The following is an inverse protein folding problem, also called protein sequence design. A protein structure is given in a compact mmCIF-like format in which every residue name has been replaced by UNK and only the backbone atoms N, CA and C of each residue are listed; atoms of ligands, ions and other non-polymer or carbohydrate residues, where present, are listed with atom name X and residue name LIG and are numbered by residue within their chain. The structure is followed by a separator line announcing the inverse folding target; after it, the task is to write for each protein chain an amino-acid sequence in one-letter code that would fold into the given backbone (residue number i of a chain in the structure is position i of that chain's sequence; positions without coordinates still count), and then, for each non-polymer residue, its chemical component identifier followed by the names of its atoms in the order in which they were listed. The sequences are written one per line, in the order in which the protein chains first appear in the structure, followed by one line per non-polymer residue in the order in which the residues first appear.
data_IF_777997895083
#
_entry.id   IF_777997895083
#
_cell.length_a   1.000
_cell.length_b   1.000
_cell.length_c   1.000
_cell.angle_alpha   90.00
_cell.angle_beta   90.00
_cell.angle_gamma   90.00
#
_symmetry.space_group_name_H-M   'P 1'
#
loop_
_entity.id
_entity.type
_entity.pdbx_description
1 polymer ?
#
# COMPACT_ATOMS: atom_id res chain seq x y z
N UNK A 1 -11.86 11.08 9.11
CA UNK A 1 -12.75 9.80 8.51
C UNK A 1 -13.10 8.33 9.37
N UNK A 2 -14.25 7.55 8.99
CA UNK A 2 -14.78 6.77 10.01
C UNK A 2 -14.92 5.26 9.14
N UNK A 3 -13.32 4.28 9.58
CA UNK A 3 -13.95 2.88 8.45
C UNK A 3 -14.54 2.26 9.66
N UNK A 4 -14.94 0.58 8.88
CA UNK A 4 -15.80 -0.22 9.99
C UNK A 4 -14.47 -0.60 10.91
N UNK A 5 -14.82 -0.76 12.44
CA UNK A 5 -13.99 -1.01 13.20
C UNK A 5 -14.37 -2.51 13.81
N UNK A 6 -12.95 -3.46 13.97
CA UNK A 6 -13.24 -4.57 13.87
C UNK A 6 -12.99 -4.89 15.58
N UNK A 7 -12.15 -5.93 16.28
CA UNK A 7 -11.64 -5.58 17.37
C UNK A 7 -10.92 -4.86 17.73
N UNK A 8 -11.03 -3.78 18.59
CA UNK A 8 -9.91 -2.95 19.33
C UNK A 8 -8.91 -3.98 20.22
N UNK A 9 -7.60 -3.82 19.36
CA UNK A 9 -6.39 -4.33 20.13
C UNK A 9 -5.87 -3.23 20.72
N UNK A 10 -5.52 -1.46 20.22
CA UNK A 10 -5.15 -0.80 20.37
C UNK A 10 -6.07 0.69 20.61
N UNK A 11 -6.85 1.54 21.55
CA UNK A 11 -7.83 2.39 20.60
C UNK A 11 -7.77 3.77 21.53
N UNK A 12 -7.48 4.75 20.87
CA UNK A 12 -6.88 6.43 21.02
C UNK A 12 -5.56 6.47 21.99
N UNK A 13 -4.94 5.66 21.74
CA UNK A 13 -3.53 5.96 22.78
C UNK A 13 -2.75 7.30 21.61
N UNK A 14 -2.68 8.00 22.41
CA UNK A 14 -1.62 9.17 21.88
C UNK A 14 -0.11 9.11 21.16
N UNK A 15 0.29 9.59 20.33
CA UNK A 15 1.18 9.14 19.72
C UNK A 15 2.33 9.53 20.63
N UNK A 16 2.60 10.45 21.33
CA UNK A 16 3.42 11.09 22.39
C UNK A 16 3.94 9.68 23.60
N UNK A 17 2.90 8.84 23.60
CA UNK A 17 3.23 8.11 24.46
C UNK A 17 3.56 6.65 23.87
N UNK A 18 3.51 6.29 22.52
CA UNK A 18 3.20 5.17 21.92
C UNK A 18 4.84 4.95 21.40
N UNK A 19 5.39 3.82 21.55
CA UNK A 19 6.71 3.39 20.58
C UNK A 19 6.48 2.45 19.63
N UNK A 20 5.86 3.06 18.73
CA UNK A 20 5.50 2.26 17.26
C UNK A 20 6.19 0.94 16.51
N UNK A 21 7.98 1.42 17.15
CA UNK A 21 8.46 0.08 16.91
C UNK A 21 8.55 -1.11 17.62
N UNK A 22 7.92 -0.84 18.65
CA UNK A 22 7.71 -2.48 19.92
C UNK A 22 6.14 -2.41 19.36
N UNK A 23 5.42 -1.59 18.65
CA UNK A 23 4.23 -2.36 17.96
C UNK A 23 4.35 -3.24 17.15
N UNK A 24 4.97 -2.67 16.42
CA UNK A 24 5.35 -3.37 14.49
C UNK A 24 6.12 -5.03 14.90
N UNK A 25 7.11 -4.93 16.54
CA UNK A 25 7.77 -5.68 16.69
C UNK A 25 6.91 -6.94 16.88
N UNK A 26 6.15 -6.71 17.72
CA UNK A 26 5.18 -7.33 18.74
C UNK A 26 4.38 -8.59 18.09
N UNK A 27 4.53 -8.43 17.05
CA UNK A 27 4.18 -9.81 16.03
C UNK A 27 5.13 -11.01 16.48
N UNK A 28 5.70 -10.26 16.52
CA UNK A 28 7.31 -11.32 16.03
C UNK A 28 7.67 -12.20 17.09
N UNK A 29 7.29 -11.47 18.77
CA UNK A 29 6.98 -12.50 20.38
C UNK A 29 5.84 -12.92 20.57
N UNK A 30 4.74 -12.85 20.16
CA UNK A 30 3.89 -13.12 20.54
C UNK A 30 2.52 -13.40 19.59
N UNK A 31 2.06 -15.11 19.66
CA UNK A 31 0.97 -15.32 18.68
C UNK A 31 -0.23 -14.44 18.62
N UNK A 32 -0.54 -13.87 19.72
CA UNK A 32 -1.54 -13.07 19.46
C UNK A 32 -1.41 -11.49 19.12
N UNK A 33 -0.71 -11.26 18.77
CA UNK A 33 0.10 -10.11 18.39
C UNK A 33 -0.26 -10.00 16.51
N UNK A 34 -0.11 -11.71 15.93
CA UNK A 34 -0.36 -11.52 14.93
C UNK A 34 -1.59 -11.68 14.20
N UNK A 35 -2.56 -10.47 14.51
CA UNK A 35 -3.59 -9.87 14.25
C UNK A 35 -3.22 -9.61 12.52
N UNK A 36 -4.68 -9.62 11.73
CA UNK A 36 -5.31 -8.91 10.46
C UNK A 36 -6.01 -8.14 10.54
N UNK A 37 -5.51 -6.96 10.20
CA UNK A 37 -6.36 -5.89 10.07
C UNK A 37 -5.79 -4.42 9.71
N UNK A 38 -5.81 -3.38 10.94
CA UNK A 38 -5.06 -1.71 10.47
C UNK A 38 -5.23 -1.02 11.46
N UNK A 39 -3.71 -0.23 11.46
CA UNK A 39 -3.64 0.53 12.13
C UNK A 39 -3.73 1.84 11.82
N UNK A 40 -4.84 2.81 12.60
CA UNK A 40 -5.30 3.95 12.26
C UNK A 40 -4.54 5.01 12.87
N UNK A 41 -3.54 5.75 12.22
CA UNK A 41 -3.57 6.93 12.81
C UNK A 41 -4.15 8.32 12.68
N UNK A 42 -4.41 8.97 13.79
CA UNK A 42 -5.41 10.44 13.14
C UNK A 42 -4.52 11.49 13.55
N UNK A 43 -4.75 12.35 12.62
CA UNK A 43 -3.86 13.69 12.43
C UNK A 43 -5.11 14.61 13.10
N UNK A 44 -4.29 15.89 13.15
CA UNK A 44 -5.53 17.39 12.86
C UNK A 44 -5.98 17.34 11.43
N UNK A 45 -5.59 17.13 10.37
CA UNK A 45 -6.24 17.30 9.37
C UNK A 45 -5.95 15.94 8.54
N UNK A 46 -5.48 14.90 9.22
CA UNK A 46 -5.16 13.73 7.92
C UNK A 46 -5.74 12.39 8.75
N UNK A 47 -5.77 11.30 8.03
CA UNK A 47 -6.18 9.96 8.78
C UNK A 47 -5.05 9.70 7.76
N UNK A 48 -4.15 8.18 8.40
CA UNK A 48 -3.23 7.55 7.60
C UNK A 48 -3.82 5.84 8.27
N UNK A 49 -3.39 4.88 7.27
CA UNK A 49 -3.60 3.54 7.63
C UNK A 49 -2.64 2.87 7.24
N UNK A 50 -1.71 2.43 8.36
CA UNK A 50 -1.15 1.41 8.13
C UNK A 50 -1.95 -0.47 8.08
N UNK A 51 -2.09 -1.13 6.86
CA UNK A 51 -3.06 -2.15 6.85
C UNK A 51 -1.85 -3.42 7.10
N UNK A 52 -2.55 -4.20 8.20
CA UNK A 52 -1.66 -5.34 9.01
C UNK A 52 -1.84 -6.68 8.24
N UNK A 53 -1.48 -7.53 7.66
CA UNK A 53 -1.53 -9.05 7.53
C UNK A 53 -0.72 -9.87 8.72
N UNK A 54 -1.25 -10.86 9.14
CA UNK A 54 -0.44 -11.35 10.45
C UNK A 54 0.70 -10.35 11.20
N UNK A 55 0.22 -9.31 11.39
CA UNK A 55 1.26 -8.25 12.09
C UNK A 55 2.12 -7.31 11.61
N UNK A 56 2.03 -8.05 10.48
CA UNK A 56 3.70 -7.01 9.47
C UNK A 56 2.57 -5.88 8.44
N UNK A 57 2.96 -4.56 8.68
CA UNK A 57 2.51 -3.69 7.68
C UNK A 57 2.64 -4.51 5.76
N UNK A 58 1.47 -3.96 5.43
CA UNK A 58 1.34 -4.72 3.52
C UNK A 58 1.45 -3.46 2.88
N UNK A 59 0.61 -2.61 3.55
CA UNK A 59 0.09 -1.38 2.23
C UNK A 59 -0.18 0.24 3.14
N UNK A 60 0.36 1.03 2.92
CA UNK A 60 -0.25 2.00 3.45
C UNK A 60 -1.34 3.30 2.78
N UNK A 61 -2.15 3.68 3.54
CA UNK A 61 -3.24 4.82 2.66
C UNK A 61 -3.07 6.54 3.84
N UNK A 62 -3.21 6.87 3.08
CA UNK A 62 -3.34 8.63 3.35
C UNK A 62 -5.06 8.95 3.12
N UNK A 63 -5.70 9.23 3.82
CA UNK A 63 -7.05 10.38 3.51
C UNK A 63 -6.97 11.47 4.46
N UNK A 64 -7.38 12.56 3.80
CA UNK A 64 -7.32 14.02 3.97
C UNK A 64 -8.88 14.19 3.57
N UNK A 65 -9.39 15.21 3.59
CA UNK A 65 -10.59 15.94 2.95
C UNK A 65 -10.36 16.05 1.85
N UNK A 66 -9.33 16.68 1.28
CA UNK A 66 -8.93 16.85 -0.34
C UNK A 66 -8.32 15.60 -1.05
N UNK A 67 -8.16 14.57 -0.02
CA UNK A 67 -6.87 13.69 -1.18
C UNK A 67 -6.91 12.34 -0.70
N UNK A 68 -7.38 11.46 -1.40
CA UNK A 68 -7.13 9.81 -1.26
C UNK A 68 -6.24 9.12 -1.89
N UNK A 69 -5.03 8.61 -1.29
CA UNK A 69 -4.16 8.21 -1.83
C UNK A 69 -3.18 7.14 -1.00
N UNK A 70 -2.76 6.01 -1.95
CA UNK A 70 -1.64 5.13 -1.68
C UNK A 70 -0.63 5.81 -1.14
N UNK A 71 0.27 5.75 0.01
CA UNK A 71 1.15 6.17 0.38
C UNK A 71 2.64 5.00 0.52
N UNK A 72 3.61 5.26 0.85
CA UNK A 72 4.80 4.22 1.30
C UNK A 72 4.61 3.86 2.97
N UNK A 73 4.54 2.80 3.39
CA UNK A 73 4.84 2.44 4.47
C UNK A 73 6.30 3.09 5.74
N UNK A 74 6.60 3.17 4.96
CA UNK A 74 8.09 3.97 5.87
C UNK A 74 7.51 5.22 6.12
N UNK A 75 7.00 6.41 4.73
CA UNK A 75 6.43 7.44 5.14
C UNK A 75 5.59 7.53 6.57
N UNK A 76 4.39 6.84 6.34
CA UNK A 76 3.66 6.92 7.61
C UNK A 76 4.18 6.74 8.79
N UNK A 77 5.23 5.60 9.01
CA UNK A 77 5.85 5.19 9.97
C UNK A 77 6.72 6.17 10.78
N UNK A 78 7.97 6.89 9.69
CA UNK A 78 8.37 7.87 10.16
C UNK A 78 8.20 9.22 10.54
N UNK A 79 6.68 9.35 9.87
CA UNK A 79 5.74 10.71 10.17
C UNK A 79 5.17 10.39 11.28
N UNK A 80 4.74 9.03 12.00
CA UNK A 80 4.14 8.95 13.34
C UNK A 80 4.67 8.74 14.25
N UNK A 81 6.28 8.63 14.03
CA UNK A 81 7.75 8.48 14.98
C UNK A 81 7.80 9.85 14.96
N UNK A 82 7.64 10.97 14.02
CA UNK A 82 8.26 12.15 14.13
C UNK A 82 7.46 13.34 14.65
N UNK A 83 6.31 12.55 15.25
CA UNK A 83 5.06 13.58 15.29
C UNK A 83 4.79 13.38 16.96
N UNK A 84 4.49 14.27 18.03
CA UNK A 84 3.17 14.13 18.88
C UNK A 84 2.40 14.46 19.14
N UNK A 85 1.78 14.89 18.05
CA UNK A 85 0.34 15.57 17.99
C UNK A 85 -0.31 14.08 17.19
N UNK A 86 -1.16 13.64 18.05
CA UNK A 86 -2.47 12.42 17.49
C UNK A 86 -2.87 11.86 17.74
N UNK A 87 -3.43 10.85 17.59
CA UNK A 87 -3.95 9.00 17.83
C UNK A 87 -3.17 8.28 17.13
N UNK A 88 -3.30 7.11 17.75
CA UNK A 88 -3.39 5.98 16.88
C UNK A 88 -4.09 4.86 18.27
N UNK A 89 -4.63 3.79 17.38
CA UNK A 89 -5.84 2.90 17.52
C UNK A 89 -5.22 1.44 16.21
N UNK A 90 -5.45 0.61 16.99
CA UNK A 90 -5.15 -1.07 16.39
C UNK A 90 -6.86 -1.18 16.31
N UNK A 91 -7.04 -2.00 15.27
CA UNK A 91 -8.17 -2.92 14.85
C UNK A 91 -8.03 -4.20 14.23
N UNK A 92 -8.32 -4.99 14.96
CA UNK A 92 -8.71 -6.69 14.19
C UNK A 92 -9.48 -6.91 13.59
N UNK A 93 -9.52 -7.10 11.89
CA UNK A 93 -10.73 -7.12 11.28
C UNK A 93 -10.51 -8.20 10.07
N UNK A 94 -10.96 -8.75 9.75
CA UNK A 94 -11.10 -10.04 8.66
C UNK A 94 -10.40 -9.44 7.40
N UNK A 95 -9.32 -10.25 6.91
CA UNK A 95 -8.79 -9.85 5.95
C UNK A 95 -9.35 -9.46 4.57
N UNK A 96 -10.85 -9.92 4.38
CA UNK A 96 -11.28 -9.16 3.02
C UNK A 96 -11.99 -7.41 3.36
N UNK A 97 -11.94 -7.14 4.51
CA UNK A 97 -12.12 -5.68 4.60
C UNK A 97 -10.74 -5.34 4.55
N UNK A 98 -9.78 -5.62 4.60
CA UNK A 98 -8.79 -4.77 4.24
C UNK A 98 -8.27 -4.98 2.90
N UNK A 99 -8.36 -5.89 1.91
CA UNK A 99 -8.62 -6.03 0.65
C UNK A 99 -9.71 -4.99 -0.12
N UNK A 100 -10.72 -5.02 0.40
CA UNK A 100 -11.58 -4.23 -0.04
C UNK A 100 -11.26 -2.79 0.01
N UNK A 101 -10.64 -2.30 1.27
CA UNK A 101 -10.33 -0.77 1.63
C UNK A 101 -8.93 -1.07 0.82
N UNK A 102 -8.24 -1.70 -0.10
CA UNK A 102 -6.94 -1.55 -0.46
C UNK A 102 -7.07 -1.37 -1.90
N UNK A 103 -8.37 -2.13 -2.26
CA UNK A 103 -9.08 -2.05 -3.79
C UNK A 103 -9.32 -0.28 -4.34
N UNK A 104 -9.88 0.50 -3.16
CA UNK A 104 -10.00 1.58 -3.20
C UNK A 104 -8.96 2.59 -3.78
N UNK A 105 -7.81 2.40 -3.62
CA UNK A 105 -6.80 2.69 -4.53
C UNK A 105 -6.14 2.12 -5.63
N UNK A 106 -5.95 0.81 -5.75
CA UNK A 106 -5.53 -0.01 -6.78
C UNK A 106 -6.39 0.12 -8.00
N UNK A 107 -7.56 -0.32 -7.55
CA UNK A 107 -9.04 -0.50 -9.14
C UNK A 107 -9.52 0.21 -9.43
N UNK A 108 -10.10 0.50 -10.66
CA UNK A 108 -11.01 1.63 -10.84
C UNK A 108 -11.92 1.56 -10.87
N UNK A 109 -12.70 1.86 -10.21
CA UNK A 109 -14.32 1.76 -9.85
C UNK A 109 -15.18 1.52 -10.97
N UNK A 110 -16.03 0.47 -11.64
CA UNK A 110 -16.93 0.20 -12.45
C UNK A 110 -17.66 1.50 -12.58
N UNK A 111 -18.49 1.87 -11.72
CA UNK A 111 -19.22 3.07 -11.28
C UNK A 111 -18.60 3.74 -10.20
N UNK A 112 -18.49 5.16 -10.44
CA UNK A 112 -18.19 5.84 -9.49
C UNK A 112 -19.11 7.08 -9.07
N UNK A 113 -19.28 7.17 -7.82
CA UNK A 113 -20.02 8.68 -7.26
C UNK A 113 -21.64 8.36 -7.67
N UNK A 114 -22.34 6.92 -7.54
CA UNK A 114 -23.86 6.78 -8.25
C UNK A 114 -24.17 7.53 -6.65
N UNK A 115 -25.14 8.17 -6.46
CA UNK A 115 -26.40 9.13 -5.77
C UNK A 115 -27.62 8.25 -5.09
N UNK A 116 -27.19 7.81 -3.98
CA UNK A 116 -28.42 7.05 -3.69
C UNK A 116 -29.79 7.48 -3.03
N UNK A 117 -29.59 9.19 -3.09
CA UNK A 117 -30.63 10.10 -2.30
C UNK A 117 -31.58 10.23 -3.72
N UNK A 118 -31.16 9.90 -5.14
CA UNK A 118 -31.61 9.81 -6.06
C UNK A 118 -32.12 8.58 -7.08
N UNK A 119 -31.36 7.46 -6.64
CA UNK A 119 -31.62 6.52 -6.88
C UNK A 119 -32.78 5.64 -6.35
N UNK A 120 -33.69 4.57 -6.26
CA UNK A 120 -34.32 3.82 -5.54
C UNK A 120 -33.29 2.44 -4.97
N UNK A 121 -32.41 1.70 -3.82
CA UNK A 121 -32.12 1.10 -3.95
C UNK A 121 -32.31 -0.44 -4.30
N UNK A 122 -33.53 -0.31 -4.56
CA UNK A 122 -34.21 -1.37 -4.99
C UNK A 122 -33.88 -1.92 -6.80
N UNK A 123 -33.75 -0.67 -7.37
CA UNK A 123 -33.00 -1.26 -8.81
C UNK A 123 -31.67 -1.48 -8.74
N UNK A 124 -30.80 -0.79 -8.01
CA UNK A 124 -29.00 -0.95 -7.47
C UNK A 124 -29.60 -3.03 -7.16
N UNK A 125 -29.78 -3.47 -6.34
CA UNK A 125 -30.09 -5.10 -5.78
C UNK A 125 -30.47 -5.83 -7.40
N UNK A 126 -31.69 -5.39 -7.92
CA UNK A 126 -32.15 -6.03 -8.93
C UNK A 126 -30.68 -6.18 -10.49
N UNK A 127 -30.32 -4.99 -10.50
CA UNK A 127 -29.39 -5.03 -11.21
C UNK A 127 -28.19 -5.96 -11.32
N UNK A 128 -27.69 -5.87 -9.32
CA UNK A 128 -26.38 -6.79 -8.80
C UNK A 128 -27.14 -8.40 -9.49
N UNK A 129 -28.34 -8.41 -8.64
CA UNK A 129 -28.33 -9.81 -9.07
C UNK A 129 -28.74 -10.29 -10.16
N UNK A 130 -29.07 -9.86 -11.48
CA UNK A 130 -29.37 -10.16 -12.49
C UNK A 130 -27.96 -10.49 -13.24
N UNK A 131 -27.62 -9.62 -12.68
CA UNK A 131 -26.29 -9.46 -13.28
C UNK A 131 -25.36 -10.36 -12.66
N UNK A 132 -25.58 -11.25 -11.91
CA UNK A 132 -24.69 -11.97 -11.29
C UNK A 132 -23.43 -11.49 -10.99
N UNK A 133 -23.60 -10.29 -10.39
CA UNK A 133 -22.32 -9.43 -9.39
C UNK A 133 -21.45 -10.10 -8.28
N UNK A 134 -19.97 -10.28 -8.73
CA UNK A 134 -19.04 -10.61 -8.27
C UNK A 134 -18.25 -9.47 -8.05
N UNK A 135 -18.40 -8.46 -7.09
CA UNK A 135 -17.58 -7.68 -6.50
C UNK A 135 -18.11 -6.85 -5.06
N UNK A 136 -17.85 -5.92 -5.07
CA UNK A 136 -17.84 -4.98 -3.98
C UNK A 136 -18.57 -3.54 -3.98
N UNK A 137 -18.78 -3.07 -2.90
CA UNK A 137 -19.65 -1.92 -2.95
C UNK A 137 -19.29 -0.65 -1.96
N UNK A 138 -18.21 0.07 -1.95
CA UNK A 138 -18.38 1.14 -1.40
C UNK A 138 -19.24 2.09 -1.10
N UNK A 139 -19.72 2.34 -0.32
CA UNK A 139 -20.70 3.28 0.98
C UNK A 139 -20.10 4.31 1.36
N UNK A 140 -20.33 5.56 0.94
CA UNK A 140 -19.16 6.90 1.58
C UNK A 140 -20.88 7.63 1.89
N UNK A 141 -20.89 7.66 3.39
CA UNK A 141 -21.87 9.07 4.01
C UNK A 141 -20.98 9.78 4.70
N UNK A 142 -20.80 11.21 4.24
CA UNK A 142 -20.26 12.13 4.54
C UNK A 142 -18.71 11.81 4.99
N UNK A 143 -18.56 11.76 6.27
CA UNK A 143 -16.73 11.21 6.24
C UNK A 143 -16.95 9.78 6.44
N UNK A 144 -17.61 8.84 6.92
CA UNK A 144 -18.39 7.46 7.39
C UNK A 144 -18.10 6.21 6.14
N UNK A 145 -17.58 5.17 5.89
CA UNK A 145 -17.24 4.62 4.73
C UNK A 145 -17.54 3.21 5.11
N UNK A 146 -18.35 2.51 4.85
CA UNK A 146 -18.68 1.05 4.81
C UNK A 146 -18.52 0.09 3.54
N UNK A 147 -18.74 -0.49 3.51
CA UNK A 147 -18.13 -1.75 1.99
C UNK A 147 -19.24 -2.90 2.47
N UNK A 148 -19.71 -3.52 1.35
CA UNK A 148 -20.70 -4.90 1.07
C UNK A 148 -20.32 -5.55 -0.01
N UNK A 149 -19.38 -6.64 -0.22
CA UNK A 149 -19.43 -8.02 -0.79
C UNK A 149 -20.37 -8.40 -1.83
N UNK A 150 -20.49 -8.69 -2.53
CA UNK A 150 -21.62 -9.30 -3.71
C UNK A 150 -21.11 -10.81 -4.12
N UNK A 151 -21.55 -11.93 -4.18
CA UNK A 151 -21.28 -13.02 -5.02
C UNK A 151 -22.63 -13.43 -5.46
N UNK A 152 -21.87 -13.65 -6.83
CA UNK A 152 -22.65 -14.55 -7.44
C UNK A 152 -24.28 -13.65 -7.56
N UNK A 153 -24.01 -12.18 -7.21
CA UNK A 153 -25.56 -11.17 -7.60
C UNK A 153 -25.96 -11.40 -5.95
N UNK A 154 -25.79 -11.86 -4.77
CA UNK A 154 -25.96 -11.87 -3.97
C UNK A 154 -24.79 -11.36 -2.44
N UNK A 155 -25.54 -10.43 -1.39
CA UNK A 155 -24.88 -10.45 0.17
C UNK A 155 -24.22 -11.31 0.11
N UNK A 156 -22.86 -11.53 0.25
CA UNK A 156 -22.23 -11.96 1.01
C UNK A 156 -21.38 -11.60 2.30
N UNK A 157 -20.93 -10.86 2.47
CA UNK A 157 -20.58 -10.08 3.71
C UNK A 157 -20.51 -8.51 3.56
N UNK A 158 -20.99 -8.01 4.76
CA UNK A 158 -20.77 -6.00 4.70
C UNK A 158 -20.12 -5.80 6.09
N UNK A 159 -19.65 -4.78 6.05
CA UNK A 159 -18.58 -3.86 7.33
C UNK A 159 -19.51 -2.54 7.17
N UNK A 160 -19.98 -2.10 8.03
CA UNK A 160 -20.63 -0.72 8.41
C UNK A 160 -20.21 -0.11 9.30
N UNK A 161 -20.20 1.21 9.21
CA UNK A 161 -19.82 2.20 10.98
C UNK A 161 -21.42 2.48 11.45
N UNK A 162 -22.35 2.09 10.84
CA UNK A 162 -23.48 2.26 11.06
C UNK A 162 -24.25 0.81 11.53
N UNK A 163 -25.22 0.91 12.16
CA UNK A 163 -25.89 -0.12 12.74
C UNK A 163 -26.60 -0.83 11.48
N UNK A 164 -26.49 -2.26 10.88
CA UNK A 164 -27.20 -2.78 9.93
C UNK A 164 -27.62 -4.49 10.73
N UNK A 165 -28.51 -4.36 10.53
CA UNK A 165 -29.37 -6.09 11.58
C UNK A 165 -28.84 -6.93 10.84
N UNK A 166 -29.13 -7.29 9.55
CA UNK A 166 -28.70 -8.25 8.59
C UNK A 166 -28.03 -8.00 7.30
N UNK A 167 -27.83 -8.47 6.54
CA UNK A 167 -27.04 -8.97 5.06
C UNK A 167 -28.72 -10.03 4.01
N UNK A 168 -29.75 -10.20 5.02
CA UNK A 168 -30.86 -10.09 3.78
C UNK A 168 -31.25 -9.11 3.12
N UNK A 169 -31.46 -9.54 2.32
CA UNK A 169 -31.70 -8.16 0.66
C UNK A 169 -32.43 -6.81 1.18
N UNK A 170 -33.41 -7.51 1.83
CA UNK A 170 -35.05 -6.21 2.60
C UNK A 170 -34.22 -5.69 3.39
N UNK A 171 -33.65 -6.16 4.61
CA UNK A 171 -32.63 -5.32 5.41
C UNK A 171 -31.67 -4.66 5.21
N UNK A 172 -30.84 -4.96 3.72
CA UNK A 172 -29.68 -4.18 3.54
C UNK A 172 -30.75 -2.77 2.62
N UNK A 173 -31.50 -3.45 1.47
CA UNK A 173 -32.50 -1.92 1.28
C UNK A 173 -33.24 -1.16 1.97
N UNK A 174 -33.79 -1.42 3.32
CA UNK A 174 -34.20 -1.01 4.44
C UNK A 174 -32.98 0.29 5.00
N UNK A 175 -31.97 -0.46 5.38
CA UNK A 175 -30.73 0.47 5.95
C UNK A 175 -30.09 1.17 4.56
N UNK A 176 -30.36 0.53 3.92
CA UNK A 176 -29.49 1.78 2.95
C UNK A 176 -30.41 3.24 2.49
N UNK A 177 -31.81 2.63 2.35
CA UNK A 177 -33.28 3.71 2.19
C UNK A 177 -32.75 4.86 3.07
N UNK A 178 -32.51 4.01 4.82
CA UNK A 178 -32.43 5.03 6.18
C UNK A 178 -31.08 5.87 5.86
N UNK A 179 -29.95 4.91 5.45
CA UNK A 179 -28.82 5.99 5.37
C UNK A 179 -28.62 7.02 3.86
N UNK A 180 -29.84 6.68 2.91
CA UNK A 180 -29.81 8.02 2.06
C UNK A 180 -30.53 9.37 2.28
N UNK A 181 -31.56 8.97 3.56
CA UNK A 181 -32.21 10.35 4.14
C UNK A 181 -31.55 10.63 5.73
N UNK A 182 -30.52 10.24 6.21
CA UNK A 182 -29.42 10.52 7.08
C UNK A 182 -28.40 11.91 6.24
N UNK A 183 -28.06 12.87 7.09
CA UNK A 183 -27.44 13.81 7.06
C UNK A 183 -26.02 13.46 6.24
N UNK A 184 -26.10 13.74 5.18
CA UNK A 184 -24.74 13.64 4.21
C UNK A 184 -25.46 12.55 3.40
N UNK A 185 -25.18 12.84 1.92
CA UNK A 185 -25.77 11.94 0.68
C UNK A 185 -24.95 10.83 0.57
N UNK A 186 -25.80 9.87 0.14
CA UNK A 186 -25.03 8.60 0.52
C UNK A 186 -24.81 8.32 -0.80
N UNK A 187 -22.92 8.12 -1.32
CA UNK A 187 -22.52 8.14 -2.16
C UNK A 187 -21.99 6.79 -2.44
N UNK A 188 -22.15 5.85 -3.72
CA UNK A 188 -22.07 4.84 -4.11
C UNK A 188 -20.85 4.44 -4.94
N UNK A 189 -19.55 3.29 -4.36
CA UNK A 189 -18.89 3.36 -5.77
C UNK A 189 -18.72 1.74 -6.03
N UNK A 190 -18.73 1.33 -7.32
CA UNK A 190 -18.63 -0.23 -7.55
C UNK A 190 -17.73 -0.73 -7.90
N UNK A 191 -17.10 -1.53 -7.51
CA UNK A 191 -15.88 -1.96 -8.18
C UNK A 191 -16.28 -3.64 -8.12
N UNK A 192 -16.25 -4.52 -9.07
CA UNK A 192 -16.47 -5.67 -9.97
C UNK A 192 -15.33 -6.34 -9.69
N UNK A 193 -14.23 -5.83 -8.99
CA UNK A 193 -13.12 -7.44 -8.97
C UNK A 193 -12.75 -6.54 -7.23
N UNK A 194 -12.01 -7.66 -6.49
CA UNK A 194 -11.56 -7.59 -5.52
C UNK A 194 -9.80 -7.35 -6.18
N UNK A 195 -8.82 -6.44 -5.36
CA UNK A 195 -7.65 -6.63 -5.59
C UNK A 195 -7.29 -7.69 -6.25
N UNK A 196 -6.01 -7.73 -7.00
CA UNK A 196 -4.95 -8.90 -7.19
C UNK A 196 -4.24 -7.96 -5.52
N UNK A 197 -3.89 -8.89 -4.46
CA UNK A 197 -3.01 -8.61 -3.22
C UNK A 197 -1.88 -8.28 -3.79
N UNK A 198 -1.59 -6.87 -4.35
CA UNK A 198 -0.38 -6.27 -4.55
C UNK A 198 0.35 -5.40 -3.14
N UNK A 199 0.76 -6.21 -2.33
CA UNK A 199 1.13 -6.03 -0.86
C UNK A 199 2.54 -4.83 -1.71
N UNK A 200 2.64 -4.10 -0.92
CA UNK A 200 4.23 -2.96 -1.22
C UNK A 200 5.15 -3.77 -0.88
N UNK A 201 6.43 -3.44 -1.37
CA UNK A 201 7.33 -3.99 -0.97
C UNK A 201 8.22 -3.56 0.12
N UNK A 202 8.09 -4.42 1.04
CA UNK A 202 8.47 -4.24 2.42
C UNK A 202 9.75 -2.98 2.79
N UNK A 203 10.15 -2.14 3.35
CA UNK A 203 11.34 -1.14 3.56
C UNK A 203 12.50 -1.97 3.66
N UNK A 204 12.19 -3.26 4.68
CA UNK A 204 13.89 -3.85 4.31
C UNK A 204 14.49 -4.25 3.01
N UNK A 205 13.22 -4.87 1.76
CA UNK A 205 13.38 -5.20 0.57
C UNK A 205 13.72 -3.97 -0.25
N UNK A 206 13.45 -2.84 -0.05
CA UNK A 206 13.82 -1.39 -0.73
C UNK A 206 15.29 -1.23 -0.16
N UNK A 207 15.68 -1.54 1.13
CA UNK A 207 17.25 -1.16 1.92
C UNK A 207 18.13 -2.23 1.22
N UNK A 208 17.48 -3.65 1.23
CA UNK A 208 18.25 -4.75 0.65
C UNK A 208 18.88 -4.31 -1.27
N UNK A 209 18.13 -3.75 -1.91
CA UNK A 209 18.41 -3.58 -3.02
C UNK A 209 19.15 -2.00 -3.48
N UNK A 210 19.20 -1.41 -2.39
CA UNK A 210 19.28 0.21 -2.43
C UNK A 210 21.61 -0.43 -1.92
N UNK A 211 21.17 -1.28 -0.61
CA UNK A 211 22.27 -1.92 -0.24
C UNK A 211 23.59 -2.71 -1.05
N UNK A 212 22.99 -3.36 -1.61
CA UNK A 212 23.26 -4.13 -3.05
C UNK A 212 24.18 -4.01 -4.10
N UNK A 213 22.70 -2.86 -4.52
CA UNK A 213 23.38 -1.47 -5.62
C UNK A 213 24.80 -0.17 -5.21
N UNK A 214 24.11 0.34 -4.22
CA UNK A 214 25.89 0.96 -3.55
C UNK A 214 26.83 0.00 -3.42
N UNK A 215 27.16 -1.22 -3.25
CA UNK A 215 28.10 -2.02 -3.34
C UNK A 215 28.73 -2.10 -4.49
N UNK A 216 27.87 -2.46 -5.85
CA UNK A 216 28.79 -2.48 -6.83
C UNK A 216 29.17 -0.58 -7.24
N UNK A 217 28.03 0.19 -6.34
CA UNK A 217 28.71 2.07 -7.17
C UNK A 217 30.09 1.85 -6.60
N UNK A 218 30.60 1.47 -5.39
CA UNK A 218 31.70 1.56 -3.91
C UNK A 218 32.90 1.14 -5.12
N UNK A 219 32.49 -0.52 -5.36
CA UNK A 219 33.20 -1.20 -6.28
C UNK A 219 34.03 -0.44 -7.58
N UNK A 220 33.34 0.08 -8.54
CA UNK A 220 33.28 1.17 -10.22
C UNK A 220 33.90 2.55 -8.91
N UNK A 221 33.75 2.32 -8.28
CA UNK A 221 34.20 3.67 -7.71
C UNK A 221 36.16 3.76 -7.39
N UNK A 222 36.17 2.21 -7.13
CA UNK A 222 37.50 2.26 -7.23
C UNK A 222 38.18 1.78 -8.33
N UNK A 223 37.60 2.09 -9.30
CA UNK A 223 37.90 1.73 -11.12
C UNK A 223 38.24 2.85 -11.92
N UNK A 224 36.77 3.69 -11.31
CA UNK A 224 36.74 4.78 -12.99
C UNK A 224 36.42 6.04 -11.64
N UNK A 225 36.25 7.29 -12.24
CA UNK A 225 36.39 8.66 -11.26
C UNK A 225 35.45 8.98 -10.34
N UNK A 226 35.10 9.23 -9.53
CA UNK A 226 33.57 9.28 -9.14
C UNK A 226 32.55 10.01 -9.50
N UNK A 227 33.29 11.15 -10.13
CA UNK A 227 32.18 12.15 -10.84
C UNK A 227 31.68 11.19 -11.97
N UNK A 228 32.57 10.04 -12.80
CA UNK A 228 32.14 9.59 -13.88
C UNK A 228 30.76 8.78 -13.22
N UNK A 229 30.94 7.49 -11.99
CA UNK A 229 30.17 7.08 -11.68
C UNK A 229 28.97 7.77 -11.08
N UNK A 230 29.01 9.16 -10.39
CA UNK A 230 27.98 9.31 -10.19
C UNK A 230 26.71 9.66 -11.21
N UNK A 231 27.50 10.70 -12.45
CA UNK A 231 26.84 10.73 -13.58
C UNK A 231 26.36 9.32 -14.21
N UNK A 232 27.08 8.27 -14.61
CA UNK A 232 26.12 7.46 -14.98
C UNK A 232 25.03 6.48 -14.04
N UNK A 233 25.30 6.73 -12.96
CA UNK A 233 24.16 6.22 -11.78
C UNK A 233 22.90 7.32 -11.95
N UNK A 234 23.05 8.51 -12.32
CA UNK A 234 21.83 9.21 -12.33
C UNK A 234 21.58 8.85 -13.69
N UNK A 235 22.39 8.77 -14.88
CA UNK A 235 21.52 8.76 -15.98
C UNK A 235 20.59 7.47 -16.64
N UNK A 236 21.43 6.24 -15.56
CA UNK A 236 21.11 5.34 -15.61
C UNK A 236 19.62 5.07 -15.15
N UNK A 237 19.52 5.74 -13.60
CA UNK A 237 18.34 5.72 -13.04
C UNK A 237 17.23 6.83 -13.91
N UNK A 238 17.28 7.85 -14.57
CA UNK A 238 16.79 8.67 -15.71
C UNK A 238 15.93 7.36 -16.93
N UNK A 239 16.60 6.54 -17.39
CA UNK A 239 16.46 5.35 -18.11
C UNK A 239 15.47 4.50 -17.68
N UNK A 240 15.71 4.02 -16.76
CA UNK A 240 15.16 2.82 -16.42
C UNK A 240 13.71 3.21 -15.61
N UNK A 241 13.88 4.90 -15.37
CA UNK A 241 12.60 5.24 -14.59
C UNK A 241 11.48 5.57 -16.01
N UNK A 242 11.73 5.38 -16.68
CA UNK A 242 10.90 6.15 -17.99
C UNK A 242 10.05 4.53 -18.10
N UNK A 243 10.39 2.97 -17.34
CA UNK A 243 9.75 2.14 -17.22
C UNK A 243 9.49 2.38 -15.92
N UNK A 244 10.12 2.65 -14.81
CA UNK A 244 9.69 2.17 -13.55
C UNK A 244 10.01 3.79 -12.76
N UNK A 245 8.66 4.52 -13.15
CA UNK A 245 8.83 6.00 -12.21
C UNK A 245 8.95 6.12 -11.16
N UNK A 246 8.74 5.10 -10.18
CA UNK A 246 9.02 5.18 -8.78
C UNK A 246 10.53 5.63 -8.63
N UNK A 247 11.43 4.55 -9.09
CA UNK A 247 13.23 4.83 -9.84
C UNK A 247 13.37 6.12 -9.07
N UNK A 248 12.64 7.22 -10.05
CA UNK A 248 13.04 8.77 -9.45
C UNK A 248 12.88 9.51 -8.25
N UNK A 249 12.13 8.52 -7.01
CA UNK A 249 12.23 9.08 -5.95
C UNK A 249 12.88 8.98 -4.97
N UNK A 250 14.32 7.83 -5.41
CA UNK A 250 15.39 7.66 -5.10
C UNK A 250 16.53 9.24 -5.01
N UNK A 251 17.13 9.65 -3.80
CA UNK A 251 17.85 10.93 -3.90
C UNK A 251 19.34 10.34 -5.03
N UNK A 252 20.07 10.66 -5.47
CA UNK A 252 21.73 10.38 -5.24
C UNK A 252 22.74 11.35 -5.04
N UNK A 253 23.40 10.98 -4.33
CA UNK A 253 24.54 11.98 -4.18
C UNK A 253 25.79 11.15 -3.87
N UNK A 254 26.16 10.91 -5.26
CA UNK A 254 27.80 9.48 -4.68
C UNK A 254 27.02 8.40 -4.71
N UNK A 255 26.10 8.18 -4.49
CA UNK A 255 25.23 6.54 -3.73
C UNK A 255 23.80 6.93 -3.58
N UNK A 256 23.14 5.82 -3.71
CA UNK A 256 21.71 5.52 -3.94
C UNK A 256 21.08 5.80 -2.29
N UNK A 257 20.77 7.20 -1.92
CA UNK A 257 19.84 6.87 -0.30
C UNK A 257 18.52 6.38 -0.57
N UNK A 258 18.11 5.52 0.64
CA UNK A 258 16.71 5.12 0.74
C UNK A 258 15.80 6.58 0.45
N UNK A 259 14.67 6.25 0.08
CA UNK A 259 13.42 6.97 -0.25
C UNK A 259 12.41 6.36 0.11
N UNK A 260 11.75 7.52 0.97
CA UNK A 260 10.70 7.50 1.86
C UNK A 260 9.67 7.41 1.06
N UNK A 261 9.48 7.44 -0.16
CA UNK A 261 7.89 7.42 -1.07
C UNK A 261 7.83 6.52 -1.58
N UNK A 262 8.27 5.26 -1.85
CA UNK A 262 8.28 4.51 -2.80
C UNK A 262 7.46 3.39 -2.21
N UNK A 263 6.31 3.56 -3.73
CA UNK A 263 5.05 2.80 -3.75
C UNK A 263 5.47 1.78 -4.86
N UNK A 264 5.19 0.57 -4.89
CA UNK A 264 6.08 -0.43 -5.80
C UNK A 264 5.41 -1.70 -5.21
N UNK A 265 5.05 -2.66 -5.74
CA UNK A 265 5.02 -3.75 -5.29
C UNK A 265 6.58 -4.70 -5.17
N UNK A 266 6.97 -6.16 -4.88
CA UNK A 266 8.04 -6.72 -4.52
C UNK A 266 9.01 -7.15 -5.65
N UNK A 267 7.52 -7.87 -7.04
CA UNK A 267 8.17 -7.80 -8.22
C UNK A 267 8.38 -6.63 -8.90
N UNK A 268 7.80 -5.50 -9.44
CA UNK A 268 8.15 -4.58 -10.07
C UNK A 268 9.44 -3.48 -9.31
N UNK A 269 9.37 -3.68 -8.04
CA UNK A 269 11.16 -3.44 -7.14
C UNK A 269 11.90 -4.40 -8.22
N UNK A 270 11.65 -5.98 -7.52
CA UNK A 270 12.58 -6.33 -8.60
C UNK A 270 13.29 -5.91 -9.74
N UNK A 271 12.33 -5.89 -10.43
CA UNK A 271 12.47 -5.76 -12.16
C UNK A 271 13.09 -4.41 -12.33
N UNK A 272 12.66 -3.26 -11.67
CA UNK A 272 13.17 -1.90 -11.47
C UNK A 272 14.66 -1.99 -11.50
N UNK A 273 14.88 -2.41 -10.34
CA UNK A 273 16.51 -2.27 -9.81
C UNK A 273 17.35 -3.38 -10.77
N UNK A 274 16.94 -4.08 -11.24
CA UNK A 274 17.63 -5.29 -12.34
C UNK A 274 17.52 -4.56 -13.86
N UNK A 275 16.86 -3.84 -14.18
CA UNK A 275 16.87 -2.87 -15.12
C UNK A 275 17.94 -1.65 -14.83
N UNK A 276 17.62 -1.09 -13.58
CA UNK A 276 18.64 0.11 -13.70
C UNK A 276 20.12 -0.48 -13.06
N UNK A 277 20.36 -2.04 -12.66
CA UNK A 277 21.94 -2.31 -12.95
C UNK A 277 22.20 -2.41 -14.17
N UNK A 278 21.36 -3.21 -14.97
CA UNK A 278 21.79 -3.63 -16.14
C UNK A 278 22.36 -2.61 -17.29
N UNK A 279 21.65 -1.47 -16.87
CA UNK A 279 21.72 -0.09 -17.53
C UNK A 279 22.87 0.64 -17.68
N UNK A 280 23.27 0.90 -15.81
CA UNK A 280 24.21 1.01 -15.20
C UNK A 280 25.44 0.35 -15.29
N UNK A 281 25.10 -1.06 -15.67
CA UNK A 281 26.62 -1.75 -15.70
C UNK A 281 26.99 -1.80 -17.44
N UNK A 282 26.23 -1.57 -18.02
CA UNK A 282 26.28 -1.76 -19.35
C UNK A 282 26.98 -0.39 -19.79
N UNK A 283 26.89 0.39 -19.32
CA UNK A 283 27.49 1.71 -19.67
C UNK A 283 29.27 1.92 -19.36
N UNK A 284 29.67 0.91 -18.68
CA UNK A 284 30.60 0.28 -18.04
C UNK A 284 31.27 -0.26 -18.99
N UNK A 285 30.77 -1.46 -19.60
CA UNK A 285 31.06 -2.28 -20.71
C UNK A 285 31.83 -2.19 -21.55
N UNK A 286 31.93 -1.23 -22.38
CA UNK A 286 33.11 -0.35 -23.13
C UNK A 286 34.05 -0.40 -22.28
N UNK A 287 34.11 -0.16 -21.60
CA UNK A 287 35.54 0.22 -20.57
C UNK A 287 36.24 -0.18 -20.29
N UNK A 288 35.44 -1.28 -19.24
CA UNK A 288 35.68 -2.35 -18.51
C UNK A 288 35.73 -3.93 -19.07
N UNK A 289 35.32 -4.42 -20.40
CA UNK A 289 34.77 -5.27 -21.20
C UNK A 289 34.39 -6.58 -19.95
N UNK A 290 35.29 -8.05 -19.84
CA UNK A 290 35.07 -8.62 -19.32
C UNK A 290 35.60 -8.66 -17.20
N UNK A 291 36.26 -7.35 -17.44
CA UNK A 291 36.64 -7.29 -15.75
C UNK A 291 35.06 -6.96 -15.09
N UNK A 292 34.27 -6.60 -15.71
CA UNK A 292 32.90 -5.63 -15.05
C UNK A 292 32.31 -7.05 -14.44
N UNK A 293 32.19 -8.29 -15.24
CA UNK A 293 31.60 -8.90 -14.71
C UNK A 293 31.98 -9.58 -13.20
N UNK A 294 33.48 -10.22 -12.94
CA UNK A 294 33.97 -9.92 -12.08
C UNK A 294 33.66 -9.16 -10.64
N UNK A 295 33.55 -7.98 -11.13
CA UNK A 295 33.00 -6.35 -10.07
C UNK A 295 31.23 -6.58 -9.61
N UNK A 296 30.82 -7.23 -10.62
CA UNK A 296 29.38 -7.40 -10.59
C UNK A 296 29.10 -8.61 -9.30
N UNK A 297 29.87 -9.82 -9.78
CA UNK A 297 29.45 -10.68 -9.22
C UNK A 297 30.09 -10.62 -7.72
N UNK A 298 31.07 -9.97 -7.37
CA UNK A 298 31.63 -9.47 -6.79
C UNK A 298 30.99 -9.00 -5.48
N UNK A 299 30.09 -7.73 -6.25
CA UNK A 299 29.24 -6.81 -5.38
C UNK A 299 28.60 -7.05 -5.27
N UNK A 300 27.49 -8.37 -5.28
CA UNK A 300 26.22 -9.02 -5.38
C UNK A 300 26.74 -10.47 -4.29
N UNK A 301 27.61 -10.78 -3.97
CA UNK A 301 28.10 -11.90 -3.77
C UNK A 301 27.10 -12.02 -2.08
N UNK A 302 27.40 -11.74 -1.38
CA UNK A 302 26.45 -11.22 -0.27
C UNK A 302 24.82 -11.44 -0.47
N UNK A 303 24.40 -10.70 -1.33
CA UNK A 303 22.62 -10.65 -1.36
C UNK A 303 22.24 -11.70 -2.47
N UNK A 304 23.57 -12.87 -3.40
CA UNK A 304 22.80 -13.61 -4.27
C UNK A 304 21.61 -14.06 -3.82
N UNK A 305 21.53 -14.97 -2.61
CA UNK A 305 20.16 -15.87 -2.20
C UNK A 305 19.23 -15.07 -1.99
N UNK A 306 19.13 -13.42 -1.55
CA UNK A 306 17.91 -12.52 -1.48
C UNK A 306 17.34 -12.00 -2.78
N UNK A 307 18.26 -12.04 -3.75
CA UNK A 307 18.17 -11.28 -4.93
C UNK A 307 18.05 -12.58 -5.88
N UNK A 308 18.27 -13.86 -5.65
CA UNK A 308 17.58 -15.27 -6.64
C UNK A 308 16.08 -15.21 -6.30
N UNK A 309 15.88 -14.81 -4.72
CA UNK A 309 14.58 -15.17 -3.89
C UNK A 309 13.37 -14.16 -4.70
N UNK A 310 13.97 -12.83 -5.65
CA UNK A 310 13.39 -12.37 -6.00
C UNK A 310 13.16 -11.88 -7.30
N UNK A 311 12.23 -11.00 -8.07
CA UNK A 311 11.65 -11.05 -9.60
C UNK A 311 13.71 -10.05 -10.01
N UNK A 312 14.33 -9.81 -9.11
CA UNK A 312 15.81 -9.36 -9.66
C UNK A 312 16.72 -10.51 -10.60
N UNK A 313 15.92 -10.74 -12.16
CA UNK A 313 16.63 -11.92 -12.95
C UNK A 313 17.76 -11.39 -13.40
#
# INVERSE_FOLDING_TARGET
MKFPKGRAVLSNAKLEFVHLDNILADNKKERASKISGYMEIVYPDAVEFLYLKHGEPVNAGHFSRTERKQVSISEVIDKAKGTTVGTVSIYETPDELVDMILATFTVKAAVKSLDLTQMDPDKLFEKLQGGKFDGFVELRRGLEVSYLRFKQGAPASGYFTWKVESLAVDALKAALRAAATAPGALVVDIFDKLPEQAEQAAPAQIAMYVNAFNKLVAELQGIATPTLVAKTLASSQEAAGAHFAFLREFALNGEIKPADKVVATPDELGRAFAEWVDVFVDSFRMVLGKRLDAIVQSAFKDFRFALKASSFG
#
